data_IF_463779809828
#
_entry.id   IF_463779809828
#
_cell.length_a   1.000
_cell.length_b   1.000
_cell.length_c   1.000
_cell.angle_alpha   90.00
_cell.angle_beta   90.00
_cell.angle_gamma   90.00
#
_symmetry.space_group_name_H-M   'P 1'
#
loop_
_entity.id
_entity.type
_entity.pdbx_description
1 polymer ?
#
# COMPACT_ATOMS: atom_id res chain seq x y z
N UNK A 1 0.74 -2.20 -0.44
CA UNK A 1 -0.11 -0.72 -1.09
C UNK A 1 -0.41 -0.98 -2.97
N UNK A 2 -0.18 -1.58 -3.37
CA UNK A 2 -0.31 -1.78 -5.06
C UNK A 2 -1.31 -3.27 -4.93
N UNK A 3 -1.75 -3.69 -4.04
CA UNK A 3 -3.10 -4.98 -4.52
C UNK A 3 -4.03 -4.29 -4.98
N UNK A 4 -4.31 -3.43 -5.11
CA UNK A 4 -5.18 -2.65 -5.61
C UNK A 4 -5.41 -2.63 -7.34
N UNK A 5 -4.33 -2.50 -7.76
CA UNK A 5 -4.25 -2.25 -9.29
C UNK A 5 -4.25 -3.44 -9.73
N UNK A 6 -3.24 -4.17 -9.11
CA UNK A 6 -3.17 -5.86 -9.49
C UNK A 6 -4.47 -6.35 -9.55
N UNK A 7 -5.68 -6.46 -8.93
CA UNK A 7 -6.79 -6.63 -8.79
C UNK A 7 -7.49 -6.48 -10.32
N UNK A 8 -7.39 -5.51 -11.35
CA UNK A 8 -7.45 -4.85 -12.26
C UNK A 8 -7.20 -5.68 -13.24
N UNK A 9 -6.05 -7.05 -13.41
CA UNK A 9 -5.71 -7.53 -14.12
C UNK A 9 -6.23 -9.19 -14.01
N UNK A 10 -6.45 -9.41 -12.53
CA UNK A 10 -7.71 -10.61 -12.00
C UNK A 10 -8.95 -11.10 -12.19
N UNK A 11 -10.04 -10.02 -11.93
CA UNK A 11 -11.18 -9.32 -11.59
C UNK A 11 -12.06 -8.77 -12.86
N UNK A 12 -12.35 -9.66 -13.86
CA UNK A 12 -13.49 -8.96 -14.91
C UNK A 12 -14.14 -7.34 -14.40
N UNK A 13 -14.19 -7.07 -15.30
CA UNK A 13 -15.38 -5.86 -15.10
C UNK A 13 -14.81 -5.20 -13.73
N UNK A 14 -13.89 -5.01 -13.61
CA UNK A 14 -13.62 -3.78 -12.45
C UNK A 14 -12.38 -2.74 -13.12
N UNK A 15 -12.85 -1.54 -12.35
CA UNK A 15 -12.01 -0.46 -12.76
C UNK A 15 -11.64 0.27 -10.57
N UNK A 16 -10.78 1.22 -11.00
CA UNK A 16 -9.97 2.02 -9.76
C UNK A 16 -9.86 3.44 -10.03
N UNK A 17 -10.64 3.76 -9.12
CA UNK A 17 -10.09 5.19 -8.69
C UNK A 17 -8.80 5.54 -7.75
N UNK A 18 -7.57 5.91 -8.84
CA UNK A 18 -6.68 6.27 -8.16
C UNK A 18 -6.57 7.91 -7.41
N UNK A 19 -6.07 7.78 -5.76
CA UNK A 19 -6.74 9.19 -5.19
C UNK A 19 -5.59 9.31 -4.13
N UNK A 20 -4.62 9.57 -4.25
CA UNK A 20 -3.33 9.47 -3.86
C UNK A 20 -2.57 10.85 -3.75
N UNK A 21 -3.37 11.55 -4.75
CA UNK A 21 -4.10 13.40 -4.90
C UNK A 21 -4.54 14.06 -4.27
N UNK A 22 -5.85 12.98 -3.92
CA UNK A 22 -6.69 13.23 -3.79
C UNK A 22 -7.41 12.78 -1.73
N UNK A 23 -7.50 14.09 -0.72
CA UNK A 23 -6.72 13.09 0.29
C UNK A 23 -6.34 14.36 1.67
N UNK A 24 -6.80 14.09 2.76
CA UNK A 24 -6.26 15.00 4.14
C UNK A 24 -5.37 14.16 4.35
N UNK A 25 -4.65 14.08 5.47
CA UNK A 25 -3.32 13.54 5.96
C UNK A 25 -4.11 13.36 7.49
N UNK A 26 -5.14 14.38 7.93
CA UNK A 26 -5.59 14.16 9.38
C UNK A 26 -6.90 14.23 9.67
N UNK A 27 -7.49 13.93 8.24
CA UNK A 27 -8.86 13.11 8.07
C UNK A 27 -9.17 11.58 7.09
N UNK A 28 -9.53 11.13 8.12
CA UNK A 28 -9.94 9.47 7.33
C UNK A 28 -10.85 9.56 6.09
N UNK A 29 -11.81 10.82 6.63
CA UNK A 29 -13.29 11.50 5.71
C UNK A 29 -12.94 12.59 4.44
N UNK A 30 -12.02 12.80 3.79
CA UNK A 30 -11.67 13.67 2.82
C UNK A 30 -13.08 14.33 2.41
N UNK A 31 -12.87 15.37 2.38
CA UNK A 31 -14.46 16.37 2.27
C UNK A 31 -14.65 15.98 0.38
N UNK A 32 -13.70 16.09 -0.41
CA UNK A 32 -13.51 16.17 -1.95
C UNK A 32 -13.77 14.83 -2.15
N UNK A 33 -15.09 13.90 -2.11
CA UNK A 33 -15.77 13.24 -2.87
C UNK A 33 -16.02 13.10 -4.40
N UNK A 34 -16.28 13.85 -4.66
CA UNK A 34 -16.63 14.65 -6.51
C UNK A 34 -15.19 14.25 -7.66
N UNK A 35 -14.09 14.42 -6.32
CA UNK A 35 -12.97 13.66 -8.24
C UNK A 35 -12.99 11.64 -7.90
N UNK A 36 -12.67 11.25 -6.43
CA UNK A 36 -13.14 9.59 -6.53
C UNK A 36 -14.49 9.63 -7.72
N UNK A 37 -15.31 9.76 -7.47
CA UNK A 37 -16.50 9.64 -8.07
C UNK A 37 -16.72 10.16 -9.61
N UNK A 38 -15.83 11.23 -10.05
CA UNK A 38 -15.03 11.41 -11.69
C UNK A 38 -14.59 10.50 -12.68
N UNK A 39 -13.53 10.18 -11.81
CA UNK A 39 -12.60 9.17 -12.23
C UNK A 39 -12.88 7.71 -12.05
N UNK A 40 -14.16 7.24 -11.25
CA UNK A 40 -15.10 6.07 -11.31
C UNK A 40 -15.61 6.02 -12.67
N UNK A 41 -16.43 7.51 -12.90
CA UNK A 41 -17.47 7.34 -14.08
C UNK A 41 -16.77 7.30 -15.53
N UNK A 42 -15.24 7.98 -15.46
CA UNK A 42 -14.69 7.76 -16.62
C UNK A 42 -14.21 6.34 -16.94
N UNK A 43 -14.21 5.33 -16.18
CA UNK A 43 -14.16 3.62 -16.11
C UNK A 43 -15.38 3.35 -16.86
N UNK A 44 -16.43 3.58 -16.24
CA UNK A 44 -18.25 3.34 -16.97
C UNK A 44 -18.03 3.59 -18.29
N UNK A 45 -17.97 4.71 -18.57
CA UNK A 45 -17.76 5.57 -19.62
C UNK A 45 -17.00 4.90 -20.98
N UNK A 46 -15.41 4.53 -20.59
CA UNK A 46 -15.21 3.79 -21.60
C UNK A 46 -15.49 2.22 -21.79
N UNK A 47 -15.80 1.74 -20.37
CA UNK A 47 -16.00 0.16 -20.41
C UNK A 47 -17.30 -0.22 -20.70
N UNK A 48 -18.42 0.45 -20.55
CA UNK A 48 -19.67 -0.05 -20.59
C UNK A 48 -20.43 1.06 -21.83
N UNK A 49 -20.43 2.31 -21.54
CA UNK A 49 -20.85 2.92 -22.45
C UNK A 49 -20.67 3.36 -24.06
N UNK A 50 -19.25 2.63 -24.05
CA UNK A 50 -18.59 2.52 -25.45
C UNK A 50 -18.54 4.30 -25.80
N UNK A 51 -17.75 5.23 -24.96
CA UNK A 51 -17.10 5.97 -25.14
C UNK A 51 -15.92 6.02 -25.52
N UNK A 52 -15.01 6.60 -26.64
CA UNK A 52 -13.84 6.70 -26.67
C UNK A 52 -12.90 7.92 -25.99
N UNK A 53 -12.24 7.43 -25.36
CA UNK A 53 -11.09 8.36 -24.31
C UNK A 53 -10.33 8.01 -24.93
N UNK A 54 -9.24 9.05 -24.43
CA UNK A 54 -8.11 9.21 -25.03
C UNK A 54 -7.79 8.22 -23.78
N UNK A 55 -7.82 8.71 -22.19
CA UNK A 55 -7.53 7.89 -21.05
C UNK A 55 -8.90 7.92 -20.15
N UNK A 56 -8.84 6.89 -19.38
CA UNK A 56 -9.85 6.46 -18.57
C UNK A 56 -9.45 6.04 -17.12
N UNK A 57 -8.46 6.45 -17.13
CA UNK A 57 -7.34 5.87 -15.46
C UNK A 57 -6.41 6.84 -15.76
N UNK A 58 -5.69 7.35 -14.91
CA UNK A 58 -4.31 7.62 -14.58
C UNK A 58 -3.19 6.77 -15.06
N UNK A 59 -2.07 6.54 -15.22
CA UNK A 59 -1.02 5.99 -15.27
C UNK A 59 -1.02 4.93 -14.75
N UNK A 60 -0.88 3.30 -15.22
CA UNK A 60 -0.78 1.96 -14.90
C UNK A 60 0.44 1.67 -14.97
N UNK A 61 0.75 1.12 -14.14
CA UNK A 61 2.64 0.37 -14.41
C UNK A 61 2.02 -0.64 -15.19
N UNK A 62 2.88 -0.91 -16.57
CA UNK A 62 2.85 -1.69 -17.11
C UNK A 62 4.19 -2.88 -17.08
N UNK A 63 4.97 -2.15 -17.23
CA UNK A 63 6.61 -3.14 -17.31
C UNK A 63 7.91 -2.67 -16.76
N UNK A 64 8.92 -2.98 -16.62
CA UNK A 64 10.17 -2.14 -15.89
C UNK A 64 11.23 -3.05 -16.81
N UNK A 65 12.41 -2.02 -17.70
CA UNK A 65 13.16 -2.98 -18.65
C UNK A 65 14.10 -2.17 -17.35
N UNK A 66 15.56 -2.77 -17.26
CA UNK A 66 16.47 -2.31 -16.43
C UNK A 66 18.01 -2.26 -17.42
N UNK A 67 17.91 -1.47 -17.20
CA UNK A 67 19.13 -0.47 -18.31
C UNK A 67 20.30 0.05 -17.40
N UNK A 68 21.38 0.19 -17.81
CA UNK A 68 22.37 0.15 -17.56
C UNK A 68 22.72 1.39 -16.36
N UNK A 69 22.71 1.81 -15.13
CA UNK A 69 22.83 2.54 -14.17
C UNK A 69 21.09 3.17 -14.11
N UNK A 70 19.99 2.29 -14.47
CA UNK A 70 18.84 3.11 -14.23
C UNK A 70 17.52 2.05 -14.70
N UNK A 71 16.24 2.48 -14.16
CA UNK A 71 15.12 1.22 -14.53
C UNK A 71 14.21 2.07 -15.74
N UNK A 72 13.60 1.26 -16.84
CA UNK A 72 12.73 2.32 -17.04
C UNK A 72 11.37 1.92 -17.01
N UNK A 73 10.55 2.64 -16.81
CA UNK A 73 9.04 2.06 -16.36
C UNK A 73 8.02 2.72 -17.29
N UNK A 74 7.04 1.49 -17.66
CA UNK A 74 6.54 1.87 -18.72
C UNK A 74 5.12 1.48 -17.94
N UNK A 75 4.18 3.06 -18.81
CA UNK A 75 2.56 2.83 -17.95
C UNK A 75 1.63 2.25 -19.36
N UNK A 76 0.65 2.21 -18.97
CA UNK A 76 -0.87 2.07 -19.68
C UNK A 76 -1.28 3.20 -19.46
N UNK A 77 -2.34 3.86 -20.16
CA UNK A 77 -3.30 4.74 -19.93
C UNK A 77 -2.31 6.47 -19.80
N UNK A 78 -1.24 6.83 -20.20
CA UNK A 78 -0.72 7.73 -20.54
C UNK A 78 -1.41 8.80 -21.10
N UNK A 79 -2.63 8.41 -21.98
CA UNK A 79 -3.29 9.00 -22.84
C UNK A 79 -2.15 9.57 -24.27
N UNK A 80 -2.04 10.96 -24.21
CA UNK A 80 -0.89 11.92 -25.25
C UNK A 80 0.59 12.00 -24.54
N UNK A 81 0.39 11.85 -23.16
CA UNK A 81 2.03 11.80 -22.60
C UNK A 81 2.36 11.89 -21.37
N UNK A 82 3.12 11.60 -20.19
CA UNK A 82 3.07 11.65 -18.86
C UNK A 82 3.66 13.34 -18.85
N UNK A 83 3.02 13.23 -17.76
CA UNK A 83 4.05 15.28 -16.94
C UNK A 83 3.85 15.26 -15.56
N UNK A 84 4.54 16.17 -15.12
CA UNK A 84 4.18 16.56 -13.85
C UNK A 84 3.30 17.04 -13.48
N UNK A 85 2.15 17.06 -12.29
CA UNK A 85 1.27 17.83 -12.58
C UNK A 85 1.22 19.20 -12.41
N UNK A 86 2.21 19.76 -11.71
CA UNK A 86 2.38 21.23 -11.74
C UNK A 86 3.74 21.79 -12.44
N UNK A 87 3.94 20.54 -13.41
CA UNK A 87 5.04 20.93 -13.87
C UNK A 87 6.54 20.59 -13.18
N UNK A 88 8.07 21.25 -13.56
CA UNK A 88 9.17 20.76 -12.74
C UNK A 88 9.55 19.05 -12.49
N UNK A 89 10.59 18.72 -11.59
CA UNK A 89 11.04 17.39 -11.75
C UNK A 89 9.61 16.55 -10.84
N UNK A 90 9.56 15.15 -11.56
CA UNK A 90 9.14 14.03 -11.07
C UNK A 90 9.41 13.74 -9.34
N UNK A 91 8.32 13.56 -8.33
CA UNK A 91 8.66 13.49 -7.61
C UNK A 91 8.30 11.32 -6.92
N UNK A 92 8.42 11.29 -5.69
CA UNK A 92 8.00 9.59 -5.04
C UNK A 92 8.72 8.73 -5.59
N UNK A 93 9.37 9.00 -6.62
CA UNK A 93 10.01 7.72 -6.97
C UNK A 93 11.32 7.22 -5.95
N UNK A 94 11.50 6.25 -5.67
CA UNK A 94 12.38 5.29 -4.90
C UNK A 94 12.93 4.17 -5.87
N UNK A 95 14.36 3.82 -5.51
CA UNK A 95 14.98 2.93 -6.70
C UNK A 95 15.91 2.26 -5.91
N UNK A 96 16.05 0.69 -5.97
CA UNK A 96 16.54 -0.25 -5.05
C UNK A 96 17.59 -1.03 -5.28
N UNK A 97 18.82 -1.75 -4.87
CA UNK A 97 19.48 -2.77 -5.77
C UNK A 97 19.21 -3.91 -5.28
N UNK A 98 20.25 -5.10 -5.37
CA UNK A 98 19.98 -5.89 -4.90
C UNK A 98 20.18 -6.29 -3.12
N UNK A 99 20.87 -5.20 -2.52
CA UNK A 99 20.63 -4.94 -1.08
C UNK A 99 19.32 -4.84 -0.79
N UNK A 100 18.27 -4.35 -1.76
CA UNK A 100 16.82 -4.14 -0.49
C UNK A 100 17.04 -2.79 -0.38
N UNK A 101 17.78 -1.85 -0.05
CA UNK A 101 17.71 -0.68 0.50
C UNK A 101 17.36 0.24 -0.82
N UNK A 102 15.95 1.12 0.01
CA UNK A 102 15.40 2.13 -0.70
C UNK A 102 16.06 3.73 -0.82
N UNK A 103 16.18 3.87 -1.93
CA UNK A 103 16.88 5.42 -1.91
C UNK A 103 15.73 6.37 -2.92
N UNK A 104 16.14 7.33 -2.57
CA UNK A 104 15.50 8.47 -3.79
C UNK A 104 15.81 8.90 -4.48
N UNK A 105 15.25 8.61 -5.86
CA UNK A 105 15.36 8.54 -7.42
C UNK A 105 15.06 9.80 -7.91
N UNK A 106 15.44 10.36 -9.20
CA UNK A 106 15.98 11.42 -9.67
C UNK A 106 14.88 10.17 -11.24
N UNK A 107 13.85 11.22 -11.55
CA UNK A 107 13.00 10.29 -12.68
C UNK A 107 13.13 11.45 -13.66
N UNK A 108 12.58 10.75 -14.77
CA UNK A 108 12.38 11.74 -15.94
C UNK A 108 11.41 11.05 -17.03
N UNK A 109 10.51 11.75 -17.65
CA UNK A 109 9.61 11.44 -18.91
C UNK A 109 10.49 10.97 -19.91
N UNK A 110 10.26 9.94 -20.79
CA UNK A 110 11.14 9.05 -21.88
C UNK A 110 9.87 8.89 -22.27
N UNK A 111 9.75 9.25 -23.52
CA UNK A 111 8.56 9.26 -25.19
C UNK A 111 6.81 9.98 -24.13
N UNK A 112 6.28 8.42 -24.63
CA UNK A 112 4.92 8.97 -24.54
C UNK A 112 4.26 8.60 -22.78
N UNK A 113 5.07 7.31 -23.11
CA UNK A 113 4.14 6.28 -21.65
C UNK A 113 5.35 5.83 -20.49
N UNK A 114 6.18 6.30 -21.01
CA UNK A 114 7.83 5.93 -19.98
C UNK A 114 8.28 7.06 -18.97
N UNK A 115 8.91 6.57 -18.09
CA UNK A 115 9.83 7.09 -17.03
C UNK A 115 10.72 6.42 -17.12
N UNK A 116 12.45 7.27 -16.93
CA UNK A 116 13.36 7.14 -16.59
C UNK A 116 14.02 6.39 -15.30
N UNK A 117 14.16 6.52 -14.12
CA UNK A 117 14.45 6.69 -13.15
C UNK A 117 16.17 5.94 -12.41
N UNK A 118 16.49 6.60 -12.21
CA UNK A 118 17.89 6.53 -11.58
C UNK A 118 18.33 6.85 -10.13
N UNK A 119 19.41 6.65 -9.48
CA UNK A 119 19.89 7.23 -8.71
C UNK A 119 21.56 6.95 -8.46
N UNK A 120 22.07 8.34 -8.02
CA UNK A 120 23.81 8.23 -7.91
C UNK A 120 24.22 6.51 -6.49
N UNK A 121 23.11 7.03 -5.70
CA UNK A 121 23.29 5.75 -4.63
C UNK A 121 23.18 4.47 -5.28
N UNK A 122 22.68 4.13 -6.07
CA UNK A 122 22.41 2.80 -6.30
C UNK A 122 23.01 2.43 -8.37
N UNK A 123 23.94 2.05 -8.25
CA UNK A 123 24.55 1.89 -9.48
C UNK A 123 24.37 0.72 -10.15
N UNK A 124 23.60 -0.25 -9.36
CA UNK A 124 23.03 -1.88 -10.09
C UNK A 124 21.35 -1.54 -10.03
N UNK A 125 20.27 -1.11 -10.45
CA UNK A 125 19.29 -1.08 -9.90
C UNK A 125 18.52 -2.08 -10.40
N UNK A 126 17.62 -2.73 -9.46
CA UNK A 126 16.83 -3.88 -9.76
C UNK A 126 15.51 -3.92 -9.45
N UNK A 127 15.28 -2.51 -8.61
CA UNK A 127 13.64 -2.49 -8.31
C UNK A 127 13.21 -1.11 -8.41
N UNK A 128 12.25 -0.28 -9.05
CA UNK A 128 11.79 1.03 -8.46
C UNK A 128 10.57 1.06 -7.46
N UNK A 129 9.67 2.20 -6.96
CA UNK A 129 8.44 2.01 -6.66
C UNK A 129 8.03 3.64 -6.40
N UNK A 130 6.68 3.50 -6.96
CA UNK A 130 6.15 5.23 -6.83
C UNK A 130 5.71 5.08 -5.39
N UNK A 131 5.17 6.05 -4.91
CA UNK A 131 4.47 6.83 -4.12
C UNK A 131 4.13 5.67 -2.78
N UNK A 132 5.10 5.25 -2.25
CA UNK A 132 4.74 4.26 -1.27
C UNK A 132 4.76 4.67 -0.11
N UNK A 133 3.77 5.20 0.30
CA UNK A 133 3.69 5.51 2.07
C UNK A 133 2.29 5.51 2.35
N UNK A 134 2.09 5.91 3.18
CA UNK A 134 0.59 5.94 3.94
C UNK A 134 0.21 7.23 3.51
N UNK A 135 0.80 8.26 3.47
CA UNK A 135 0.49 9.68 2.54
C UNK A 135 1.76 9.63 1.55
N UNK A 136 1.16 10.05 0.28
CA UNK A 136 2.58 9.77 -0.41
C UNK A 136 2.20 11.31 -1.02
N UNK A 137 2.27 12.75 -0.12
CA UNK A 137 2.39 14.03 0.11
C UNK A 137 3.48 14.41 -1.53
N UNK A 138 2.98 15.21 -2.19
CA UNK A 138 4.15 15.24 -3.38
C UNK A 138 3.83 14.86 -4.64
N UNK A 139 3.22 13.43 -4.33
CA UNK A 139 3.34 12.79 -5.54
C UNK A 139 2.76 13.42 -6.75
N UNK A 140 3.21 13.48 -7.95
CA UNK A 140 2.68 14.42 -8.92
C UNK A 140 3.04 13.76 -10.06
N UNK A 141 3.33 12.48 -10.51
CA UNK A 141 2.92 11.34 -11.85
C UNK A 141 1.57 11.80 -12.29
N UNK A 142 1.39 12.78 -13.45
CA UNK A 142 0.12 12.57 -14.13
C UNK A 142 -0.51 11.86 -15.83
N UNK A 143 -0.77 11.29 -16.63
CA UNK A 143 -1.33 11.70 -17.69
C UNK A 143 -1.21 13.07 -18.38
N UNK A 144 -1.69 12.70 -19.73
CA UNK A 144 -1.98 13.84 -20.44
C UNK A 144 -3.43 14.66 -19.84
N UNK A 145 -4.24 13.79 -19.26
CA UNK A 145 -5.63 13.99 -18.78
C UNK A 145 -5.61 14.65 -17.64
N UNK A 146 -4.33 14.66 -17.05
CA UNK A 146 -4.38 15.50 -15.46
C UNK A 146 -4.52 13.96 -14.27
N UNK A 147 -4.68 12.65 -14.86
CA UNK A 147 -5.37 11.77 -13.94
C UNK A 147 -3.99 11.19 -13.28
N UNK A 148 -3.91 11.01 -11.76
CA UNK A 148 -2.78 10.63 -11.41
C UNK A 148 -2.35 8.74 -11.26
N UNK A 149 -0.87 8.81 -11.74
CA UNK A 149 -0.52 7.40 -11.58
C UNK A 149 -0.77 7.02 -10.27
N UNK A 150 -1.03 5.70 -10.73
CA UNK A 150 -1.31 4.95 -9.51
C UNK A 150 0.17 4.53 -8.92
N UNK A 151 -0.18 4.08 -7.50
CA UNK A 151 1.15 3.83 -6.79
C UNK A 151 1.43 1.88 -7.17
N UNK A 152 2.35 1.51 -7.35
CA UNK A 152 3.08 0.72 -7.74
C UNK A 152 4.54 0.30 -6.96
N UNK A 153 4.83 -1.01 -6.86
CA UNK A 153 6.14 -1.43 -7.21
C UNK A 153 6.65 -2.92 -8.06
N UNK A 154 7.98 -2.91 -8.52
CA UNK A 154 8.63 -3.67 -9.30
C UNK A 154 9.16 -4.64 -9.02
N UNK A 155 9.27 -4.76 -7.53
CA UNK A 155 9.83 -6.11 -7.04
C UNK A 155 8.22 -7.32 -6.46
N UNK A 156 9.22 -8.11 -6.23
CA UNK A 156 8.67 -9.38 -5.79
C UNK A 156 8.82 -9.65 -3.95
N UNK A 157 9.73 -8.57 -3.61
CA UNK A 157 10.12 -8.75 -2.15
C UNK A 157 9.11 -9.02 -1.28
N UNK A 158 8.88 -9.72 -0.36
CA UNK A 158 8.15 -9.37 0.97
C UNK A 158 7.98 -8.40 1.03
N UNK A 159 5.87 -7.89 1.59
CA UNK A 159 5.86 -6.92 2.36
C UNK A 159 5.86 -6.32 3.46
N UNK A 160 6.35 -7.22 3.90
CA UNK A 160 6.78 -7.47 5.57
C UNK A 160 7.72 -7.56 5.48
N UNK A 161 8.53 -5.87 5.93
CA UNK A 161 9.60 -5.45 6.91
C UNK A 161 9.13 -6.96 8.02
N UNK A 162 10.73 -7.26 8.38
CA UNK A 162 10.31 -8.17 9.67
C UNK A 162 9.82 -8.12 10.62
N UNK A 163 8.95 -8.51 11.33
CA UNK A 163 7.92 -7.70 12.36
C UNK A 163 8.38 -7.44 12.63
N UNK A 164 8.59 -5.80 13.13
CA UNK A 164 9.15 -5.02 14.52
C UNK A 164 8.65 -5.63 14.94
N UNK A 165 10.00 -6.02 16.51
CA UNK A 165 9.69 -6.69 17.59
C UNK A 165 8.36 -6.35 18.62
N UNK A 166 8.21 -4.74 18.49
CA UNK A 166 7.17 -4.05 18.76
C UNK A 166 5.84 -4.57 18.18
N UNK A 167 5.25 -4.92 17.08
CA UNK A 167 4.41 -5.55 16.30
C UNK A 167 4.31 -6.69 16.31
N UNK A 168 5.70 -7.63 16.51
CA UNK A 168 5.62 -9.34 17.24
C UNK A 168 4.42 -8.90 18.78
N UNK A 169 5.52 -8.56 19.59
CA UNK A 169 5.06 -8.64 20.72
C UNK A 169 3.33 -8.02 21.02
N UNK A 170 3.19 -7.36 20.33
CA UNK A 170 1.72 -6.62 19.93
C UNK A 170 0.36 -7.68 19.36
N UNK A 171 1.19 -8.44 18.67
CA UNK A 171 0.26 -9.35 18.01
C UNK A 171 0.38 -10.78 18.94
N UNK A 172 1.33 -11.11 19.24
CA UNK A 172 1.57 -12.69 20.61
C UNK A 172 1.00 -11.99 21.73
N UNK A 173 0.24 -10.85 22.43
CA UNK A 173 -0.69 -10.42 23.78
C UNK A 173 -1.68 -10.44 23.25
N UNK A 174 -2.28 -9.78 21.59
CA UNK A 174 -3.66 -10.12 21.20
C UNK A 174 -3.99 -11.22 21.29
N UNK A 175 -3.02 -12.11 20.93
CA UNK A 175 -3.46 -13.91 20.62
C UNK A 175 -3.62 -14.34 22.02
N UNK A 176 -3.16 -14.29 23.07
CA UNK A 176 -2.89 -14.46 24.43
C UNK A 176 -4.23 -13.84 25.10
N UNK A 177 -4.90 -12.85 24.83
CA UNK A 177 -5.86 -12.51 24.93
C UNK A 177 -7.64 -12.64 24.56
N UNK A 178 -7.07 -13.34 23.11
CA UNK A 178 -8.10 -13.95 22.88
C UNK A 178 -8.35 -15.17 22.94
N UNK A 179 -7.16 -15.74 23.54
CA UNK A 179 -7.35 -17.15 24.05
C UNK A 179 -7.87 -17.24 25.69
N UNK A 180 -7.26 -16.35 25.97
CA UNK A 180 -7.54 -16.15 27.49
C UNK A 180 -9.57 -15.87 27.86
N UNK A 181 -9.96 -15.13 26.27
CA UNK A 181 -11.63 -14.95 26.89
C UNK A 181 -12.02 -15.98 26.10
N UNK A 182 -11.59 -16.80 25.37
CA UNK A 182 -12.42 -18.02 24.84
C UNK A 182 -12.80 -18.96 26.16
N UNK A 183 -11.08 -19.20 26.78
CA UNK A 183 -11.33 -20.34 28.03
C UNK A 183 -12.04 -19.59 29.24
N UNK A 184 -12.42 -17.92 29.72
CA UNK A 184 -13.18 -17.68 30.11
C UNK A 184 -14.36 -17.99 29.91
N UNK A 185 -14.90 -17.56 28.49
CA UNK A 185 -16.34 -18.03 28.14
C UNK A 185 -16.85 -19.38 28.20
N UNK A 186 -15.74 -20.72 27.90
CA UNK A 186 -16.13 -22.10 28.51
C UNK A 186 -16.01 -22.40 29.65
N UNK A 187 -15.20 -21.52 30.47
CA UNK A 187 -15.43 -21.93 32.33
C UNK A 187 -16.47 -21.01 32.70
N UNK A 188 -16.83 -20.04 32.26
CA UNK A 188 -18.22 -19.37 32.87
C UNK A 188 -19.65 -20.14 32.30
N UNK A 189 -19.50 -21.05 31.33
CA UNK A 189 -20.85 -21.98 30.97
C UNK A 189 -20.61 -23.33 31.99
N UNK A 190 -19.51 -23.34 32.88
CA UNK A 190 -19.84 -24.65 33.19
C UNK A 190 -20.22 -24.39 34.84
N UNK A 191 -20.46 -25.60 35.92
CA UNK A 191 -21.08 -25.41 37.24
C UNK A 191 -19.65 -24.96 37.75
N UNK A 192 -19.80 -24.13 38.74
CA UNK A 192 -18.68 -23.64 39.48
C UNK A 192 -18.16 -24.62 40.29
N UNK A 193 -17.13 -24.56 40.64
CA UNK A 193 -15.73 -25.71 41.38
C UNK A 193 -16.13 -26.95 40.78
N UNK A 194 -16.78 -27.17 39.75
CA UNK A 194 -16.60 -28.89 39.16
C UNK A 194 -15.20 -28.85 38.41
N UNK A 195 -15.07 -30.31 38.90
CA UNK A 195 -13.42 -30.49 38.00
C UNK A 195 -12.81 -29.92 36.48
N UNK A 196 -13.87 -30.34 35.89
CA UNK A 196 -13.97 -29.35 34.42
C UNK A 196 -13.68 -27.67 34.62
N UNK A 197 -14.57 -26.92 35.77
CA UNK A 197 -14.37 -25.58 35.68
C UNK A 197 -12.63 -25.28 36.23
N UNK A 198 -12.46 -26.35 37.33
CA UNK A 198 -10.83 -26.09 38.08
C UNK A 198 -9.99 -26.49 37.37
N UNK A 199 -10.33 -26.85 36.05
CA UNK A 199 -8.93 -27.43 34.73
C UNK A 199 -8.86 -26.20 34.29
N UNK A 200 -10.09 -25.36 33.18
CA UNK A 200 -9.78 -24.55 33.00
C UNK A 200 -9.43 -23.40 33.58
N UNK A 201 -9.62 -23.01 35.14
CA UNK A 201 -9.17 -21.75 35.87
C UNK A 201 -7.58 -22.15 35.68
N UNK A 202 -7.46 -23.61 35.82
CA UNK A 202 -5.79 -23.62 36.53
C UNK A 202 -4.80 -23.46 34.55
N UNK A 203 -5.63 -23.92 33.07
CA UNK A 203 -5.20 -23.20 32.28
C UNK A 203 -5.18 -21.85 31.87
N UNK A 204 -5.92 -21.52 32.17
CA UNK A 204 -6.34 -19.22 32.32
C UNK A 204 -4.57 -18.59 32.86
N UNK A 205 -4.68 -19.36 34.03
CA UNK A 205 -3.64 -18.61 35.11
C UNK A 205 -2.41 -18.28 34.46
N UNK A 206 -1.48 -19.16 33.93
CA UNK A 206 -0.51 -19.16 33.07
C UNK A 206 -0.54 -17.85 32.29
N UNK A 207 -1.54 -18.17 31.49
CA UNK A 207 -2.08 -17.01 30.19
C UNK A 207 -2.36 -15.67 30.48
N UNK A 208 -2.88 -15.59 32.12
CA UNK A 208 -2.81 -14.44 32.14
C UNK A 208 -1.82 -13.60 32.83
N UNK A 209 -0.75 -14.43 33.66
CA UNK A 209 0.35 -13.88 33.91
C UNK A 209 1.32 -13.23 32.77
N UNK A 210 1.17 -14.36 31.97
CA UNK A 210 1.83 -13.92 30.35
C UNK A 210 1.36 -12.81 29.84
N UNK A 211 0.05 -12.76 29.88
CA UNK A 211 -0.90 -11.72 29.35
C UNK A 211 -0.10 -10.20 30.29
N UNK A 212 -0.54 -10.27 31.84
CA UNK A 212 0.29 -9.40 32.55
C UNK A 212 1.76 -8.79 32.04
N UNK A 213 1.89 -9.85 32.05
CA UNK A 213 3.91 -9.78 32.38
C UNK A 213 4.58 -8.70 30.16
N UNK A 214 3.43 -9.05 29.51
CA UNK A 214 3.94 -8.43 28.01
C UNK A 214 3.06 -7.22 28.06
N UNK A 215 2.58 -6.28 28.88
CA UNK A 215 2.39 -4.70 29.03
C UNK A 215 3.01 -3.89 28.07
N UNK A 216 3.02 -3.17 27.07
CA UNK A 216 3.97 -2.00 26.82
C UNK A 216 4.27 -1.02 28.13
N UNK A 217 5.30 -0.90 28.24
CA UNK A 217 5.61 0.35 29.25
C UNK A 217 4.65 1.36 28.77
N UNK A 218 3.98 2.15 29.67
CA UNK A 218 3.69 3.60 29.76
C UNK A 218 4.47 4.83 28.69
N UNK A 219 3.65 5.17 27.36
CA UNK A 219 4.32 6.18 26.77
C UNK A 219 4.79 6.92 27.89
N UNK A 220 5.77 7.79 27.72
CA UNK A 220 6.21 8.86 28.22
C UNK A 220 5.76 10.31 27.27
N UNK A 221 5.35 10.47 28.39
CA UNK A 221 4.46 12.32 27.73
C UNK A 221 5.35 12.90 27.28
#
# INVERSE_FOLDING_TARGET
QDRMRLVLATTPKTGMAIINDTGEANDIHPKNKKDPGERLALWALAKDYGKDLVAYSGPLYRAAEIMDGAIRITFDQAGKGLKSREGGPLKRFEIAGEDKAWHWAEAKVDGADAVIVSSPDVAKPVAVRYAWASNPEGSNLVNSEGLPASVFRTDDWEDVDAADPATEAANARRALGVKIRELAAKRDALERNSEEWKKISEEIKPLMDRFKGSSPAPASK
#
